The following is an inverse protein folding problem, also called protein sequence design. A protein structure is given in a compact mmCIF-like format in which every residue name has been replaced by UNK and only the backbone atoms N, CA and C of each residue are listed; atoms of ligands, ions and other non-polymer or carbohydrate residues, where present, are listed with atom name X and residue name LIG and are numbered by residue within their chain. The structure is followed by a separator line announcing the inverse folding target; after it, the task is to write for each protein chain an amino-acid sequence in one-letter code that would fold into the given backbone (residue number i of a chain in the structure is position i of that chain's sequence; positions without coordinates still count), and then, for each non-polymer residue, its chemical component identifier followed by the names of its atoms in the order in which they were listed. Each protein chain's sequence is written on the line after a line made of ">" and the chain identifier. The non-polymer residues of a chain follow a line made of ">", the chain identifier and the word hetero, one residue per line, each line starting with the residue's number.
data_IF_588973453142
#
_entry.id   IF_588973453142
#
_cell.length_a   1.000
_cell.length_b   1.000
_cell.length_c   1.000
_cell.angle_alpha   90.00
_cell.angle_beta   90.00
_cell.angle_gamma   90.00
#
_symmetry.space_group_name_H-M   'P 1'
#
loop_
_entity.id
_entity.type
_entity.pdbx_description
1 polymer ?
#
# COMPACT_ATOMS: atom_id res chain seq x y z
N UNK A 1 2.34 21.55 -13.66
CA UNK A 1 2.77 21.68 -12.49
C UNK A 1 2.24 21.11 -11.61
N UNK A 2 0.74 21.29 -10.89
CA UNK A 2 0.27 20.56 -10.24
C UNK A 2 0.56 18.92 -10.44
N UNK A 3 0.40 18.62 -11.48
CA UNK A 3 0.05 17.01 -11.76
C UNK A 3 1.14 16.08 -11.52
N UNK A 4 3.05 17.02 -11.60
CA UNK A 4 4.01 16.46 -11.42
C UNK A 4 4.37 16.17 -9.78
N UNK A 5 3.59 17.19 -9.13
CA UNK A 5 3.43 17.50 -7.27
C UNK A 5 2.52 16.07 -6.78
N UNK A 6 1.21 15.74 -7.66
CA UNK A 6 0.37 14.87 -7.37
C UNK A 6 1.24 13.34 -7.49
N UNK A 7 2.20 13.38 -8.60
CA UNK A 7 2.27 12.10 -9.28
C UNK A 7 3.60 11.73 -8.00
N UNK A 8 4.62 12.91 -7.26
CA UNK A 8 5.45 12.13 -6.29
C UNK A 8 5.02 12.29 -5.36
N UNK A 9 4.05 12.52 -4.91
CA UNK A 9 3.47 11.95 -3.70
C UNK A 9 3.29 10.98 -3.44
N UNK A 10 2.40 10.17 -4.49
CA UNK A 10 1.88 9.31 -4.92
C UNK A 10 3.03 7.77 -4.95
N UNK A 11 4.03 8.19 -5.61
CA UNK A 11 5.81 7.66 -5.76
C UNK A 11 5.94 7.44 -3.88
N UNK A 12 5.67 8.67 -3.07
CA UNK A 12 6.14 9.04 -1.61
C UNK A 12 5.33 8.24 -0.86
N UNK A 13 4.09 8.35 -0.87
CA UNK A 13 3.34 6.95 -0.09
C UNK A 13 3.59 5.98 -0.63
N UNK A 14 3.40 4.95 -1.75
CA UNK A 14 3.73 3.87 -2.04
C UNK A 14 5.24 2.94 -1.77
N UNK A 15 6.64 4.30 -2.31
CA UNK A 15 7.59 3.75 -1.14
C UNK A 15 7.64 3.52 0.47
N UNK A 16 6.92 4.44 0.82
CA UNK A 16 7.25 4.45 2.27
C UNK A 16 6.05 3.17 2.72
N UNK A 17 4.65 2.88 2.45
CA UNK A 17 3.58 2.47 2.95
C UNK A 17 4.12 0.92 2.23
N UNK A 18 4.87 0.43 1.30
CA UNK A 18 4.62 -0.73 0.96
C UNK A 18 5.82 -1.55 1.77
N UNK A 19 6.52 -1.34 2.84
CA UNK A 19 7.82 -1.66 3.67
C UNK A 19 7.22 -1.50 4.84
N UNK A 20 6.09 -0.94 4.87
CA UNK A 20 5.31 -0.19 6.31
C UNK A 20 4.47 -1.57 6.47
N UNK A 21 3.52 -1.81 5.40
CA UNK A 21 2.34 -2.92 5.54
C UNK A 21 3.03 -3.70 5.18
N UNK A 22 3.96 -4.25 4.47
CA UNK A 22 4.76 -5.66 4.46
C UNK A 22 5.36 -5.99 6.02
N UNK A 23 5.86 -5.36 6.75
CA UNK A 23 6.29 -5.40 7.90
C UNK A 23 5.11 -5.68 9.05
N UNK A 24 4.25 -5.11 9.21
CA UNK A 24 3.00 -5.04 9.63
C UNK A 24 2.20 -6.56 9.37
N UNK A 25 2.00 -6.72 8.26
CA UNK A 25 1.42 -8.02 7.92
C UNK A 25 2.46 -9.07 8.19
N UNK A 26 4.01 -9.07 8.03
CA UNK A 26 4.77 -10.37 8.65
C UNK A 26 4.46 -10.45 10.09
N UNK A 27 4.71 -9.61 10.44
CA UNK A 27 5.05 -9.68 12.01
C UNK A 27 3.40 -10.52 12.43
N UNK A 28 2.11 -10.96 11.69
CA UNK A 28 1.32 -11.94 11.74
C UNK A 28 1.57 -13.36 11.56
N UNK A 29 0.87 -13.95 12.92
CA UNK A 29 0.75 -15.76 12.42
C UNK A 29 0.39 -16.15 11.52
N UNK A 30 0.71 -15.96 10.26
CA UNK A 30 -0.45 -17.18 9.31
C UNK A 30 0.38 -18.67 9.27
N UNK A 31 0.72 -19.05 10.76
CA UNK A 31 0.44 -20.77 10.35
C UNK A 31 -0.47 -21.15 10.36
N UNK A 32 -1.40 -20.22 11.46
CA UNK A 32 -3.54 -20.63 11.62
C UNK A 32 -3.81 -20.42 10.29
N UNK A 33 -3.57 -19.88 9.53
CA UNK A 33 -4.22 -19.66 8.51
C UNK A 33 -3.69 -20.32 6.80
N UNK A 34 -2.71 -20.55 6.66
CA UNK A 34 -1.62 -21.33 5.57
C UNK A 34 -1.11 -22.17 6.20
N UNK A 35 -1.55 -23.71 6.79
CA UNK A 35 -0.80 -24.65 7.45
C UNK A 35 -0.57 -25.50 6.25
N UNK A 36 -0.64 -25.72 4.86
CA UNK A 36 0.07 -26.01 4.00
C UNK A 36 1.26 -24.99 3.08
N UNK A 37 1.05 -23.76 2.76
CA UNK A 37 1.67 -23.20 2.21
C UNK A 37 2.95 -23.03 2.39
N UNK A 38 3.81 -22.88 1.40
CA UNK A 38 5.52 -22.52 1.65
C UNK A 38 5.57 -20.90 1.93
N UNK A 39 6.74 -20.26 3.22
CA UNK A 39 6.91 -19.37 3.50
C UNK A 39 7.07 -18.30 2.61
N UNK A 40 7.48 -18.74 1.46
CA UNK A 40 7.80 -18.18 -0.19
C UNK A 40 6.52 -17.76 -0.09
N UNK A 41 5.54 -18.39 -0.32
CA UNK A 41 3.80 -18.31 -1.02
C UNK A 41 3.39 -17.06 -0.18
N UNK A 42 3.37 -17.07 1.30
CA UNK A 42 3.21 -16.38 1.96
C UNK A 42 3.32 -15.17 1.89
N UNK A 43 5.03 -14.75 1.88
CA UNK A 43 5.43 -13.61 1.43
C UNK A 43 5.46 -12.65 0.35
N UNK A 44 5.09 -13.95 -0.69
CA UNK A 44 4.41 -13.31 -2.34
C UNK A 44 3.29 -12.59 -2.03
N UNK A 45 2.80 -13.58 -1.34
CA UNK A 45 1.42 -12.84 -1.05
C UNK A 45 1.47 -11.44 -0.42
N UNK A 46 2.14 -11.61 0.74
CA UNK A 46 2.43 -10.12 1.88
C UNK A 46 2.43 -9.03 0.81
N UNK A 47 3.68 -9.35 -0.03
CA UNK A 47 4.33 -8.41 -0.66
C UNK A 47 3.44 -7.70 -1.35
N UNK A 48 2.47 -8.55 -1.79
CA UNK A 48 1.35 -8.13 -3.32
C UNK A 48 0.22 -7.17 -3.09
N UNK A 49 -0.23 -8.16 -1.39
CA UNK A 49 -1.31 -7.46 -0.47
C UNK A 49 -0.50 -5.83 -0.09
N UNK A 50 0.32 -6.07 0.57
CA UNK A 50 1.12 -4.52 0.82
C UNK A 50 1.41 -3.40 -0.05
N UNK A 51 1.17 -4.14 -1.66
CA UNK A 51 1.30 -2.87 -2.36
C UNK A 51 0.18 -2.93 -3.13
N UNK A 52 -0.85 -3.36 -3.14
CA UNK A 52 -2.39 -3.08 -3.10
C UNK A 52 -3.29 -2.00 -2.25
N UNK A 53 -2.80 -2.53 -0.64
CA UNK A 53 -2.72 -1.37 0.53
C UNK A 53 -2.40 0.31 0.45
N UNK A 54 -1.04 0.23 -0.15
CA UNK A 54 -0.17 0.87 -0.33
C UNK A 54 -0.78 1.92 -1.44
N UNK A 55 -1.68 1.48 -2.70
CA UNK A 55 -2.03 1.86 -3.83
C UNK A 55 -2.98 2.59 -3.53
N UNK A 56 -4.32 1.52 -2.72
CA UNK A 56 -5.34 2.49 -2.59
C UNK A 56 -5.17 3.60 -2.12
N UNK A 57 -4.68 3.09 -1.10
CA UNK A 57 -4.52 4.29 0.05
C UNK A 57 -3.42 5.83 -0.24
N UNK A 58 -2.75 5.55 -1.23
CA UNK A 58 -2.21 6.56 -2.02
C UNK A 58 -3.80 7.51 -2.83
N UNK A 59 -4.07 6.53 -3.56
CA UNK A 59 -5.60 6.92 -4.69
C UNK A 59 -6.39 7.31 -3.71
N UNK A 60 -6.84 7.02 -2.35
CA UNK A 60 -7.50 7.33 -1.82
C UNK A 60 -7.43 9.05 -1.62
N UNK A 61 -5.72 9.46 -1.46
CA UNK A 61 -5.38 10.56 -0.71
C UNK A 61 -5.34 11.69 -2.07
N UNK A 62 -5.29 11.04 -2.77
CA UNK A 62 -5.26 12.08 -4.37
C UNK A 62 -6.57 12.32 -4.48
N UNK A 63 -7.74 10.99 -4.45
CA UNK A 63 -8.80 12.17 -5.11
C UNK A 63 -9.98 12.67 -3.81
N UNK A 64 -9.10 12.91 -2.44
CA UNK A 64 -9.80 13.71 -1.27
C UNK A 64 -9.31 15.01 -1.45
N UNK A 65 -7.85 14.60 -1.85
CA UNK A 65 -7.67 16.32 -2.37
C UNK A 65 -7.57 17.51 -3.72
N UNK A 66 -8.08 16.42 -4.89
CA UNK A 66 -8.57 16.63 -5.63
C UNK A 66 -9.91 17.10 -5.42
N UNK A 67 -10.62 16.16 -4.59
CA UNK A 67 -12.02 16.63 -4.36
C UNK A 67 -12.24 18.01 -3.62
N UNK A 68 -11.53 17.73 -2.57
CA UNK A 68 -11.10 19.93 -1.69
C UNK A 68 -10.94 20.33 -2.37
N UNK A 69 -10.05 20.79 -3.70
CA UNK A 69 -9.55 21.54 -4.73
C UNK A 69 -10.52 22.14 -5.33
N UNK A 70 -11.39 21.22 -5.84
CA UNK A 70 -12.57 21.43 -6.97
C UNK A 70 -13.65 22.27 -5.95
N UNK A 71 -13.97 22.16 -4.81
CA UNK A 71 -14.72 22.49 -3.67
C UNK A 71 -14.54 24.26 -3.16
N UNK A 72 -12.99 24.59 -3.58
CA UNK A 72 -12.24 25.81 -3.13
C UNK A 72 -12.11 26.59 -4.46
#
# INVERSE_FOLDING_TARGET
>A
MFDKILTMWFLFIIIVLVPLNYRALMALKFSNLFHRASTWQIRFLMTLISFLMAFLTAFAFIYVIERIASVI
#
